data_IF_765984017437
#
_entry.id   IF_765984017437
#
_cell.length_a   1.000
_cell.length_b   1.000
_cell.length_c   1.000
_cell.angle_alpha   90.00
_cell.angle_beta   90.00
_cell.angle_gamma   90.00
#
_symmetry.space_group_name_H-M   'P 1'
#
loop_
_entity.id
_entity.type
_entity.pdbx_description
1 polymer ?
#
# COMPACT_ATOMS: atom_id res chain seq x y z
N UNK A 1 30.85 0.63 -76.83
CA UNK A 1 30.65 -0.16 -78.26
C UNK A 1 28.97 -1.60 -77.92
N UNK A 2 28.93 -1.18 -78.87
CA UNK A 2 27.08 -1.82 -79.66
C UNK A 2 26.50 -1.71 -78.77
N UNK A 3 25.24 -1.36 -79.35
CA UNK A 3 24.10 -1.28 -79.31
C UNK A 3 23.31 -2.86 -79.98
N UNK A 4 22.27 -3.01 -79.58
CA UNK A 4 20.58 -3.46 -80.63
C UNK A 4 19.48 -3.12 -79.45
N UNK A 5 18.49 -1.89 -80.39
CA UNK A 5 17.44 -2.10 -80.41
C UNK A 5 16.91 -3.36 -81.19
N UNK A 6 15.52 -3.91 -80.93
CA UNK A 6 14.29 -4.45 -81.87
C UNK A 6 13.36 -3.91 -81.14
N UNK A 7 12.36 -3.16 -82.33
CA UNK A 7 11.10 -2.91 -82.26
C UNK A 7 9.99 -4.66 -82.39
N UNK A 8 8.55 -4.18 -82.10
CA UNK A 8 7.49 -4.59 -82.93
C UNK A 8 6.73 -5.39 -81.77
N UNK A 9 5.50 -5.37 -81.49
CA UNK A 9 4.42 -4.91 -82.13
C UNK A 9 3.10 -5.52 -81.64
N UNK A 10 2.05 -4.31 -81.57
CA UNK A 10 0.90 -4.44 -81.19
C UNK A 10 -0.13 -5.54 -81.31
N UNK A 11 -0.51 -6.46 -80.74
CA UNK A 11 -2.31 -6.57 -81.12
C UNK A 11 -3.13 -6.66 -79.63
N UNK A 12 -3.79 -5.78 -79.72
CA UNK A 12 -5.19 -6.07 -78.61
C UNK A 12 -5.81 -7.85 -79.36
N UNK A 13 -6.19 -7.64 -78.02
CA UNK A 13 -7.42 -9.08 -77.46
C UNK A 13 -7.99 -8.41 -76.68
N UNK A 14 -9.54 -8.29 -76.51
CA UNK A 14 -10.54 -7.90 -76.16
C UNK A 14 -10.96 -9.15 -75.19
N UNK A 15 -10.83 -8.80 -73.95
CA UNK A 15 -11.82 -9.82 -73.50
C UNK A 15 -12.56 -9.41 -72.10
N UNK A 16 -13.56 -10.15 -71.68
CA UNK A 16 -15.02 -9.83 -71.42
C UNK A 16 -14.93 -9.38 -69.83
N UNK A 17 -15.52 -8.15 -69.08
CA UNK A 17 -15.97 -7.70 -68.22
C UNK A 17 -16.46 -8.67 -67.24
N UNK A 18 -15.69 -9.83 -66.10
CA UNK A 18 -16.55 -10.47 -65.20
C UNK A 18 -16.43 -9.30 -63.77
N UNK A 19 -17.38 -8.71 -63.35
CA UNK A 19 -17.81 -8.20 -62.34
C UNK A 19 -17.33 -9.24 -61.18
N UNK A 20 -16.50 -9.41 -60.16
CA UNK A 20 -16.30 -10.32 -59.10
C UNK A 20 -16.27 -9.28 -58.13
N UNK A 21 -17.27 -9.06 -57.09
CA UNK A 21 -17.61 -8.91 -55.94
C UNK A 21 -16.92 -9.15 -55.25
N UNK A 22 -15.29 -8.65 -54.51
CA UNK A 22 -14.53 -8.52 -53.64
C UNK A 22 -15.47 -8.12 -52.14
N UNK A 23 -16.13 -9.73 -51.55
CA UNK A 23 -16.35 -9.06 -50.44
C UNK A 23 -15.52 -8.72 -49.27
N UNK A 24 -15.01 -7.55 -49.13
CA UNK A 24 -14.07 -7.27 -47.53
C UNK A 24 -14.88 -7.66 -46.77
N UNK A 25 -14.47 -9.00 -46.36
CA UNK A 25 -14.53 -9.10 -44.86
C UNK A 25 -13.86 -8.61 -44.04
N UNK A 26 -14.05 -7.41 -43.20
CA UNK A 26 -13.70 -6.70 -42.36
C UNK A 26 -12.90 -7.84 -41.01
N UNK A 27 -12.33 -8.58 -41.02
CA UNK A 27 -11.66 -9.46 -40.05
C UNK A 27 -11.21 -8.34 -38.74
N UNK A 28 -12.61 -8.31 -38.21
CA UNK A 28 -11.63 -7.21 -36.34
C UNK A 28 -10.69 -8.17 -35.86
N UNK A 29 -9.59 -8.56 -35.97
CA UNK A 29 -8.65 -8.48 -35.57
C UNK A 29 -8.63 -8.24 -33.71
N UNK A 30 -9.86 -8.26 -32.81
CA UNK A 30 -9.14 -7.86 -31.44
C UNK A 30 -7.67 -8.30 -31.16
N UNK A 31 -6.91 -7.38 -30.89
CA UNK A 31 -6.18 -7.31 -29.88
C UNK A 31 -6.36 -7.97 -28.91
N UNK A 32 -5.20 -9.55 -28.82
CA UNK A 32 -5.47 -10.17 -27.71
C UNK A 32 -4.95 -9.40 -26.51
N UNK A 33 -4.49 -8.84 -26.00
CA UNK A 33 -3.65 -7.68 -25.07
C UNK A 33 -5.47 -6.95 -24.48
N UNK A 34 -6.51 -6.76 -25.63
CA UNK A 34 -7.40 -5.80 -25.48
C UNK A 34 -8.50 -6.89 -24.70
N UNK A 35 -8.49 -8.33 -25.37
CA UNK A 35 -9.37 -9.46 -24.73
C UNK A 35 -9.37 -9.70 -23.55
N UNK A 36 -8.11 -9.70 -23.22
CA UNK A 36 -7.55 -10.32 -21.72
C UNK A 36 -7.82 -9.03 -20.72
N UNK A 37 -7.88 -7.82 -20.91
CA UNK A 37 -8.04 -7.05 -20.26
C UNK A 37 -9.67 -6.70 -20.05
N UNK A 38 -10.72 -6.81 -21.14
CA UNK A 38 -11.75 -6.86 -20.55
C UNK A 38 -12.27 -8.28 -19.83
N UNK A 39 -11.95 -9.20 -19.77
CA UNK A 39 -12.17 -10.58 -18.91
C UNK A 39 -11.92 -9.70 -17.37
N UNK A 40 -10.74 -9.00 -16.85
CA UNK A 40 -10.51 -8.65 -15.70
C UNK A 40 -11.14 -7.16 -15.28
N UNK A 41 -11.86 -6.53 -16.07
CA UNK A 41 -12.57 -5.67 -15.34
C UNK A 41 -14.00 -5.83 -15.60
N UNK A 42 -14.59 -5.42 -14.53
CA UNK A 42 -16.05 -5.78 -13.96
C UNK A 42 -16.80 -4.89 -13.65
N UNK A 43 -17.68 -3.81 -14.70
CA UNK A 43 -18.38 -2.72 -13.99
C UNK A 43 -19.97 -3.15 -13.13
N UNK A 44 -20.13 -2.31 -12.01
CA UNK A 44 -21.67 -2.47 -11.96
C UNK A 44 -22.48 -1.43 -11.60
N UNK A 45 -21.85 -0.21 -11.52
CA UNK A 45 -22.66 0.82 -11.62
C UNK A 45 -22.07 2.33 -12.22
N UNK A 46 -22.65 3.59 -12.48
CA UNK A 46 -22.10 4.48 -12.54
C UNK A 46 -21.85 5.21 -10.76
N UNK A 47 -20.70 6.37 -11.08
CA UNK A 47 -20.31 6.73 -9.53
C UNK A 47 -21.35 8.17 -9.67
N UNK A 48 -21.65 8.24 -8.11
CA UNK A 48 -22.64 9.49 -8.05
C UNK A 48 -21.56 10.79 -7.93
N UNK A 49 -21.87 11.96 -8.77
CA UNK A 49 -20.91 13.30 -9.24
C UNK A 49 -21.12 13.73 -7.99
N UNK A 50 -19.23 14.58 -7.84
CA UNK A 50 -19.08 15.26 -6.86
C UNK A 50 -19.92 16.36 -6.32
N UNK A 51 -20.26 16.54 -4.98
CA UNK A 51 -20.82 17.79 -4.77
C UNK A 51 -19.75 18.85 -4.80
N UNK A 52 -20.79 20.19 -4.83
CA UNK A 52 -19.71 21.23 -4.46
C UNK A 52 -19.55 21.43 -3.47
N UNK A 53 -18.37 22.16 -3.63
CA UNK A 53 -17.36 22.34 -2.08
C UNK A 53 -17.19 20.85 -1.14
N UNK A 54 -17.27 19.67 -2.13
CA UNK A 54 -16.59 18.78 -1.67
C UNK A 54 -15.16 19.03 -1.03
N UNK A 55 -14.50 18.43 0.13
CA UNK A 55 -13.17 18.61 0.40
C UNK A 55 -12.87 16.94 -0.11
N UNK A 56 -11.86 16.45 -0.95
CA UNK A 56 -11.35 15.95 -1.50
C UNK A 56 -9.36 15.67 -1.35
N UNK A 57 -9.63 14.75 -1.27
CA UNK A 57 -7.61 14.24 -1.32
C UNK A 57 -7.68 13.39 -1.85
N UNK A 58 -5.78 13.46 -2.34
CA UNK A 58 -4.96 12.21 -3.15
C UNK A 58 -5.18 11.02 -1.54
N UNK A 59 -4.48 10.31 -2.18
CA UNK A 59 -4.25 8.84 -1.41
C UNK A 59 -2.81 8.45 -1.90
N UNK A 60 -1.89 9.56 -2.00
CA UNK A 60 -0.73 9.38 -2.52
C UNK A 60 0.41 7.94 -2.26
N UNK A 61 0.16 7.39 -1.44
CA UNK A 61 1.03 7.02 -0.77
C UNK A 61 0.17 5.90 0.35
N UNK A 62 0.74 4.78 0.72
CA UNK A 62 0.36 3.84 2.20
C UNK A 62 0.16 5.29 3.21
N UNK A 63 -0.68 4.52 3.90
CA UNK A 63 -1.14 5.59 4.99
C UNK A 63 -1.59 7.34 4.50
N UNK A 64 -1.88 6.77 3.02
CA UNK A 64 -2.95 8.30 2.86
C UNK A 64 -1.77 9.65 3.12
N UNK A 65 -2.51 10.50 2.59
CA UNK A 65 -2.09 12.17 2.66
C UNK A 65 -0.83 12.18 3.53
N UNK A 66 -1.46 11.91 5.00
CA UNK A 66 -1.18 12.69 6.08
C UNK A 66 0.37 11.66 7.05
N UNK A 67 0.00 10.38 6.36
CA UNK A 67 1.17 9.20 6.74
C UNK A 67 0.54 8.66 8.06
N UNK A 68 -1.09 8.46 8.45
CA UNK A 68 -1.18 8.11 9.44
C UNK A 68 -2.71 7.87 9.42
N UNK A 69 -2.93 6.95 8.26
CA UNK A 69 -4.09 6.17 7.53
C UNK A 69 -5.79 7.31 8.58
N UNK A 70 -5.65 8.42 7.88
CA UNK A 70 -6.70 9.16 8.21
C UNK A 70 -7.02 9.87 6.76
N UNK A 71 -8.43 10.31 6.34
CA UNK A 71 -9.02 11.39 5.53
C UNK A 71 -9.81 11.83 6.13
N UNK A 72 -9.69 13.59 5.38
CA UNK A 72 -10.96 14.29 5.88
C UNK A 72 -11.66 14.56 4.71
N UNK A 73 -11.64 13.82 4.28
CA UNK A 73 -13.00 14.18 2.64
C UNK A 73 -14.53 13.91 3.35
N UNK A 74 -15.15 14.89 2.81
CA UNK A 74 -16.23 15.27 3.10
C UNK A 74 -17.12 15.65 1.84
N UNK A 75 -18.33 15.82 2.15
CA UNK A 75 -19.31 15.11 2.52
C UNK A 75 -19.26 13.17 1.92
N UNK A 76 -19.36 12.46 2.83
CA UNK A 76 -19.46 11.05 2.47
C UNK A 76 -20.82 10.26 2.94
N UNK A 77 -20.73 8.87 2.27
CA UNK A 77 -22.52 8.54 2.62
C UNK A 77 -22.29 7.84 4.12
N UNK A 78 -20.99 7.46 4.42
CA UNK A 78 -20.63 6.93 5.89
C UNK A 78 -21.18 7.66 6.95
N UNK A 79 -21.00 9.11 6.97
CA UNK A 79 -21.65 10.13 8.06
C UNK A 79 -22.59 9.83 8.81
N UNK A 80 -23.58 9.82 8.13
CA UNK A 80 -24.93 9.17 8.52
C UNK A 80 -24.94 7.98 9.54
N UNK A 81 -23.85 7.23 9.70
CA UNK A 81 -23.97 5.82 10.67
C UNK A 81 -24.12 4.81 9.71
N UNK A 82 -24.01 4.72 8.24
CA UNK A 82 -24.16 3.75 7.66
C UNK A 82 -23.57 2.90 6.47
N UNK A 83 -23.05 1.85 6.14
CA UNK A 83 -22.51 1.66 5.02
C UNK A 83 -23.29 1.35 3.56
N UNK A 84 -23.70 2.75 3.54
CA UNK A 84 -24.45 2.62 1.99
C UNK A 84 -23.71 2.89 0.89
N UNK A 85 -22.56 1.49 0.74
CA UNK A 85 -21.40 1.77 -0.05
C UNK A 85 -22.11 0.99 -1.47
N UNK A 86 -21.57 1.54 -2.64
CA UNK A 86 -22.27 1.00 -3.85
C UNK A 86 -20.77 0.36 -5.13
N UNK A 87 -20.98 -0.98 -4.89
CA UNK A 87 -20.12 -1.18 -5.75
C UNK A 87 -19.74 -1.12 -7.15
N UNK A 88 -18.84 -0.32 -7.64
CA UNK A 88 -18.50 0.68 -9.21
C UNK A 88 -18.31 -0.31 -9.76
N UNK A 89 -16.97 -1.06 -9.40
CA UNK A 89 -16.21 -1.76 -10.50
C UNK A 89 -15.15 -2.57 -9.74
N UNK A 90 -14.80 -3.86 -9.95
CA UNK A 90 -13.70 -4.82 -9.75
C UNK A 90 -12.79 -5.30 -10.60
N UNK A 91 -11.86 -5.28 -10.34
CA UNK A 91 -10.78 -5.43 -11.60
C UNK A 91 -9.86 -6.87 -10.90
N UNK A 92 -9.81 -7.90 -11.41
CA UNK A 92 -8.84 -9.22 -11.08
C UNK A 92 -7.43 -8.48 -11.17
N UNK A 93 -6.56 -8.93 -10.29
CA UNK A 93 -5.15 -8.69 -9.70
C UNK A 93 -4.73 -10.00 -9.65
N UNK A 94 -2.82 -9.80 -10.36
CA UNK A 94 -2.02 -10.94 -9.18
C UNK A 94 -1.99 -10.70 -7.88
N UNK A 95 -0.71 -11.25 -7.58
CA UNK A 95 -0.29 -11.49 -6.11
C UNK A 95 0.09 -10.02 -5.58
N UNK A 96 -0.14 -10.37 -4.33
CA UNK A 96 0.73 -8.55 -3.55
C UNK A 96 -0.43 -8.26 -2.49
N UNK A 97 0.16 -7.95 -1.74
CA UNK A 97 -0.40 -6.37 -0.41
C UNK A 97 0.00 -5.43 -0.75
N UNK A 98 0.52 -4.61 -1.64
CA UNK A 98 0.82 -3.61 -1.97
C UNK A 98 -1.01 -2.58 -2.04
N UNK A 99 -0.87 -1.68 -0.96
CA UNK A 99 -1.87 -0.97 -1.09
C UNK A 99 -1.79 0.10 -2.36
N UNK A 100 -2.76 0.20 -3.16
CA UNK A 100 -3.22 1.33 -4.46
C UNK A 100 -2.87 2.97 -3.97
N UNK A 101 -1.68 3.26 -4.45
CA UNK A 101 -1.77 4.62 -4.25
C UNK A 101 -2.60 5.71 -5.88
N UNK A 102 -3.30 6.64 -5.22
CA UNK A 102 -4.20 7.41 -5.89
C UNK A 102 -3.54 8.75 -5.99
N UNK A 103 -3.67 9.29 -7.61
CA UNK A 103 -3.56 11.22 -7.48
C UNK A 103 -3.45 11.55 -8.91
N UNK A 104 -3.73 12.88 -9.01
CA UNK A 104 -4.12 13.09 -10.43
C UNK A 104 -4.76 12.32 -11.66
N UNK A 105 -6.02 11.98 -11.31
CA UNK A 105 -6.67 10.87 -11.99
C UNK A 105 -5.93 9.65 -12.27
N UNK A 106 -4.92 9.12 -11.55
CA UNK A 106 -3.75 7.91 -11.34
C UNK A 106 -4.40 6.80 -10.33
N UNK A 107 -4.70 6.00 -10.71
CA UNK A 107 -4.83 5.13 -9.26
C UNK A 107 -3.66 3.96 -10.28
N UNK A 108 -2.57 3.70 -9.24
CA UNK A 108 -1.44 2.92 -9.39
C UNK A 108 -1.60 1.13 -8.74
N UNK A 109 -1.69 0.56 -9.25
CA UNK A 109 -1.78 -0.74 -8.49
C UNK A 109 -0.75 -1.36 -8.87
N UNK A 110 0.10 -2.23 -7.77
CA UNK A 110 1.34 -2.98 -7.98
C UNK A 110 0.94 -3.95 -7.38
N UNK A 111 1.37 -5.30 -8.35
CA UNK A 111 0.84 -6.65 -8.18
C UNK A 111 2.09 -7.01 -9.06
N UNK A 112 1.61 -8.73 -8.64
CA UNK A 112 2.59 -9.80 -9.59
C UNK A 112 1.57 -10.94 -10.19
N UNK A 113 1.80 -10.86 -11.27
CA UNK A 113 1.34 -11.80 -12.12
C UNK A 113 2.26 -12.84 -13.14
N UNK A 114 2.36 -14.15 -13.48
CA UNK A 114 3.26 -14.81 -14.30
C UNK A 114 4.48 -13.91 -14.43
N UNK A 115 5.38 -14.06 -12.88
CA UNK A 115 6.37 -14.04 -12.70
C UNK A 115 6.87 -12.70 -13.08
N UNK A 116 6.11 -11.96 -13.64
CA UNK A 116 6.38 -10.28 -13.39
C UNK A 116 5.83 -9.60 -12.49
N UNK A 117 6.29 -8.57 -11.72
CA UNK A 117 6.15 -7.62 -11.18
C UNK A 117 5.04 -6.47 -12.37
N UNK A 118 4.06 -6.04 -11.89
CA UNK A 118 3.33 -4.93 -12.95
C UNK A 118 2.84 -3.81 -12.02
N UNK A 119 3.38 -2.51 -12.40
CA UNK A 119 3.03 -0.98 -12.16
C UNK A 119 1.58 -0.78 -13.37
N UNK A 120 0.89 -0.95 -12.95
CA UNK A 120 -0.62 -0.20 -13.72
C UNK A 120 -1.39 0.88 -13.47
N UNK A 121 -1.19 1.95 -14.10
CA UNK A 121 -2.48 3.32 -14.22
C UNK A 121 -3.44 2.90 -14.52
N UNK A 122 -4.54 3.13 -13.60
CA UNK A 122 -5.85 2.88 -13.95
C UNK A 122 -6.50 4.29 -14.31
N UNK A 123 -7.67 4.59 -14.80
CA UNK A 123 -8.52 5.25 -14.65
C UNK A 123 -9.35 5.29 -13.08
N UNK A 124 -9.16 6.20 -12.17
CA UNK A 124 -9.85 5.31 -10.64
C UNK A 124 -11.14 5.31 -10.20
N UNK A 125 -12.05 6.27 -11.46
CA UNK A 125 -13.40 6.20 -11.42
C UNK A 125 -13.50 5.01 -12.40
N UNK A 126 -13.33 4.47 -13.48
CA UNK A 126 -14.04 3.44 -14.27
C UNK A 126 -12.77 1.80 -14.02
N UNK A 127 -11.49 2.22 -13.68
CA UNK A 127 -11.10 0.89 -13.29
C UNK A 127 -10.14 0.51 -14.65
N UNK A 128 -10.53 1.17 -16.15
CA UNK A 128 -9.80 1.25 -16.84
C UNK A 128 -8.59 1.41 -17.22
N UNK A 129 -7.84 0.52 -17.91
CA UNK A 129 -6.34 0.79 -17.97
C UNK A 129 -5.51 1.43 -18.86
N UNK A 130 -4.55 2.36 -18.26
CA UNK A 130 -4.04 3.50 -18.78
C UNK A 130 -2.44 3.54 -19.67
N UNK A 131 -2.18 2.83 -19.05
CA UNK A 131 -0.78 1.85 -18.91
C UNK A 131 -0.12 0.99 -17.95
N UNK A 132 0.74 0.20 -18.18
CA UNK A 132 1.44 -0.57 -17.89
C UNK A 132 2.94 -1.05 -17.57
N UNK A 133 3.66 -0.99 -16.89
CA UNK A 133 5.50 -1.07 -16.91
C UNK A 133 5.42 -2.87 -15.91
N UNK A 134 6.36 -3.67 -16.42
CA UNK A 134 6.75 -4.47 -15.82
C UNK A 134 8.11 -4.93 -16.06
N UNK A 135 8.25 -6.07 -15.03
CA UNK A 135 9.10 -6.54 -15.32
C UNK A 135 9.60 -8.27 -14.86
N UNK A 136 10.70 -9.01 -14.62
CA UNK A 136 10.74 -10.37 -14.16
C UNK A 136 10.79 -9.89 -12.70
N UNK A 137 10.08 -11.13 -11.99
CA UNK A 137 10.16 -11.02 -10.69
C UNK A 137 10.11 -12.28 -10.35
N UNK A 138 11.25 -12.92 -9.69
CA UNK A 138 11.27 -14.46 -9.43
C UNK A 138 11.80 -14.44 -7.55
N UNK A 139 10.26 -14.27 -6.96
CA UNK A 139 10.37 -14.62 -6.07
C UNK A 139 9.15 -15.72 -5.21
N UNK A 140 9.55 -16.44 -4.27
CA UNK A 140 8.92 -17.61 -3.73
C UNK A 140 8.70 -17.23 -2.14
N UNK A 141 7.60 -17.34 -1.32
CA UNK A 141 7.65 -16.72 -0.44
C UNK A 141 7.45 -18.20 0.56
N UNK A 142 8.03 -17.83 1.76
CA UNK A 142 8.52 -19.06 2.46
C UNK A 142 7.19 -20.22 3.48
N UNK A 143 6.66 -18.97 3.88
CA UNK A 143 5.49 -19.44 4.47
C UNK A 143 4.17 -20.13 3.73
N UNK A 144 4.11 -19.32 2.26
CA UNK A 144 3.34 -19.87 1.42
C UNK A 144 1.96 -18.47 1.18
N UNK A 145 2.19 -17.72 1.63
CA UNK A 145 1.75 -16.56 1.69
C UNK A 145 2.06 -15.55 0.10
N UNK A 146 1.59 -14.70 -0.05
CA UNK A 146 1.79 -13.92 -1.29
C UNK A 146 2.79 -13.25 -1.84
N UNK A 147 3.25 -14.10 -3.12
CA UNK A 147 4.38 -13.83 -3.96
C UNK A 147 4.75 -12.33 -4.27
N UNK A 148 3.67 -11.89 -4.42
CA UNK A 148 3.88 -10.20 -4.91
C UNK A 148 4.22 -9.21 -3.93
N UNK A 149 3.83 -7.96 -4.24
CA UNK A 149 4.66 -6.66 -3.64
C UNK A 149 4.06 -6.38 -2.38
N UNK A 150 4.96 -6.03 -1.75
CA UNK A 150 4.54 -5.50 -0.13
C UNK A 150 4.06 -3.86 0.19
N UNK A 151 5.49 -3.57 -0.74
CA UNK A 151 5.34 -2.12 -0.32
C UNK A 151 4.77 -1.52 -1.30
N UNK A 152 3.73 -0.31 -0.84
CA UNK A 152 2.95 0.22 -1.87
C UNK A 152 3.60 1.10 -2.63
N UNK A 153 2.95 1.38 -3.81
CA UNK A 153 3.97 2.58 -4.63
C UNK A 153 3.31 4.06 -4.06
N UNK A 154 4.68 5.18 -4.25
CA UNK A 154 4.41 6.72 -4.24
C UNK A 154 4.00 7.47 -4.72
N UNK A 155 2.94 7.96 -5.15
CA UNK A 155 3.15 9.42 -6.39
C UNK A 155 3.59 10.18 -5.68
N UNK A 156 4.47 10.77 -6.39
CA UNK A 156 4.92 12.25 -5.77
C UNK A 156 5.59 13.53 -7.07
N UNK A 157 5.46 14.35 -7.54
CA UNK A 157 5.74 15.02 -8.65
C UNK A 157 5.59 15.09 -10.06
N UNK A 158 4.50 14.44 -10.57
CA UNK A 158 4.43 13.08 -11.59
C UNK A 158 5.01 12.22 -11.80
N UNK A 159 5.27 11.71 -10.74
CA UNK A 159 6.32 10.26 -11.05
C UNK A 159 6.03 9.11 -10.06
N UNK A 160 5.77 8.19 -10.08
CA UNK A 160 5.79 6.71 -9.48
C UNK A 160 6.95 6.12 -9.19
N UNK A 161 6.59 5.97 -8.03
CA UNK A 161 7.96 4.90 -6.87
C UNK A 161 7.56 3.65 -6.88
N UNK A 162 8.21 2.56 -7.23
CA UNK A 162 7.68 1.22 -6.74
C UNK A 162 9.30 0.49 -6.22
N UNK A 163 8.67 -0.20 -4.89
CA UNK A 163 9.78 -0.71 -4.35
C UNK A 163 9.35 -2.53 -4.25
N UNK A 164 10.42 -2.72 -5.35
CA UNK A 164 9.62 -4.61 -5.55
C UNK A 164 10.07 -5.52 -4.88
N UNK A 165 9.31 -6.54 -4.56
CA UNK A 165 9.69 -7.67 -3.38
C UNK A 165 11.33 -8.40 -3.43
N UNK A 166 11.82 -7.82 -4.67
CA UNK A 166 13.10 -8.39 -5.22
C UNK A 166 13.70 -7.68 -4.91
N UNK A 167 13.44 -6.20 -4.59
CA UNK A 167 14.70 -5.09 -4.05
C UNK A 167 14.56 -4.30 -5.43
N UNK A 168 13.82 -4.50 -7.00
CA UNK A 168 13.72 -3.74 -7.20
C UNK A 168 13.12 -2.51 -7.38
N UNK A 169 13.96 -1.44 -7.32
CA UNK A 169 13.37 0.37 -7.29
C UNK A 169 13.38 1.03 -8.61
N UNK A 170 11.93 1.07 -8.98
CA UNK A 170 11.70 1.82 -10.23
C UNK A 170 10.92 3.20 -10.36
N UNK A 171 11.22 4.14 -10.94
CA UNK A 171 11.05 5.43 -10.91
C UNK A 171 10.13 5.62 -12.28
N UNK A 172 8.78 5.96 -12.41
CA UNK A 172 8.06 5.65 -13.59
C UNK A 172 7.47 6.99 -13.42
N UNK A 173 7.02 7.87 -15.41
CA UNK A 173 6.52 8.91 -15.31
C UNK A 173 4.95 8.52 -14.95
N UNK A 174 4.16 9.25 -14.06
CA UNK A 174 2.48 9.00 -13.74
C UNK A 174 2.05 9.13 -14.86
N UNK A 175 1.98 9.99 -15.60
CA UNK A 175 0.59 10.18 -16.91
C UNK A 175 0.94 9.00 -18.18
N UNK A 176 2.17 8.94 -18.24
CA UNK A 176 2.52 7.85 -19.71
C UNK A 176 3.25 6.33 -18.92
N UNK A 177 3.18 6.52 -18.24
CA UNK A 177 3.83 4.56 -17.79
C UNK A 177 5.83 4.90 -17.95
N UNK A 178 6.12 5.87 -18.40
CA UNK A 178 7.46 5.83 -19.37
C UNK A 178 8.56 5.30 -17.68
N UNK A 179 9.46 4.62 -18.18
CA UNK A 179 10.42 4.11 -17.34
C UNK A 179 11.31 5.69 -17.27
N UNK A 180 11.78 5.96 -16.39
CA UNK A 180 12.60 7.11 -15.82
C UNK A 180 13.96 6.81 -15.59
N UNK A 181 13.81 5.83 -14.53
CA UNK A 181 15.15 5.09 -13.64
C UNK A 181 14.41 3.65 -13.29
N UNK A 182 15.50 3.02 -12.71
CA UNK A 182 15.39 1.87 -12.33
C UNK A 182 16.93 1.28 -11.83
N UNK A 183 16.64 0.42 -10.45
CA UNK A 183 17.97 0.49 -9.75
C UNK A 183 17.72 -0.83 -9.29
N UNK A 184 18.90 -2.04 -9.19
CA UNK A 184 18.82 -3.59 -8.37
C UNK A 184 19.55 -3.32 -7.39
N UNK A 185 18.49 -2.51 -5.94
CA UNK A 185 19.46 -2.67 -4.98
C UNK A 185 19.69 -3.77 -4.17
N UNK A 186 19.30 -4.84 -4.70
CA UNK A 186 19.80 -6.35 -4.55
C UNK A 186 21.00 -6.64 -4.91
N UNK A 187 21.45 -6.24 -5.57
CA UNK A 187 23.24 -6.81 -6.33
C UNK A 187 23.59 -5.39 -5.90
N UNK A 188 23.30 -4.24 -5.93
CA UNK A 188 24.17 -2.77 -5.65
C UNK A 188 24.47 -2.93 -4.07
N UNK A 189 24.03 -3.35 -3.19
CA UNK A 189 24.29 -2.87 -1.57
C UNK A 189 24.16 -4.48 -1.01
N UNK A 190 24.22 -5.58 -1.81
CA UNK A 190 24.59 -6.93 -1.29
C UNK A 190 23.46 -7.28 -0.09
N UNK A 191 21.84 -6.72 -0.27
CA UNK A 191 20.92 -6.97 0.55
C UNK A 191 20.49 -8.76 0.69
N UNK A 192 20.53 -8.94 2.08
CA UNK A 192 19.94 -10.43 2.34
C UNK A 192 18.89 -10.49 1.84
N UNK A 193 18.50 -12.12 2.05
CA UNK A 193 17.13 -12.23 1.41
C UNK A 193 16.50 -12.42 3.01
N UNK A 194 15.15 -11.68 2.94
CA UNK A 194 14.04 -11.37 4.22
C UNK A 194 13.22 -12.49 4.15
N UNK A 195 12.40 -12.90 5.14
CA UNK A 195 11.31 -13.65 5.04
C UNK A 195 10.20 -13.85 4.25
N UNK A 196 10.14 -12.73 3.84
CA UNK A 196 8.76 -11.82 3.17
C UNK A 196 9.22 -10.67 2.01
N UNK A 197 10.33 -10.93 1.53
CA UNK A 197 11.00 -10.38 0.53
C UNK A 197 11.20 -9.20 1.00
N UNK A 198 10.91 -7.48 0.26
CA UNK A 198 10.85 -6.31 0.17
C UNK A 198 10.09 -5.91 1.07
N UNK A 199 9.38 -4.99 2.13
CA UNK A 199 8.17 -4.78 1.98
C UNK A 199 8.09 -3.18 2.53
N UNK A 200 9.07 -2.34 3.04
CA UNK A 200 8.84 -0.81 3.73
C UNK A 200 8.98 -0.01 2.23
N UNK A 201 7.75 0.87 2.81
CA UNK A 201 7.75 1.92 1.57
C UNK A 201 8.74 2.80 1.10
N UNK A 202 8.66 3.13 0.00
CA UNK A 202 9.88 4.26 -0.10
C UNK A 202 8.80 5.15 0.50
N UNK A 203 9.69 6.31 1.41
CA UNK A 203 9.51 8.27 1.42
C UNK A 203 10.32 9.14 0.86
N UNK A 204 9.38 10.08 0.71
CA UNK A 204 9.88 11.17 0.08
C UNK A 204 9.67 12.39 0.60
N UNK A 205 11.22 12.78 1.10
CA UNK A 205 11.32 13.57 2.08
C UNK A 205 12.65 14.70 1.40
N UNK A 206 12.53 15.59 1.70
CA UNK A 206 13.78 16.52 1.44
C UNK A 206 14.70 16.72 0.04
N UNK A 207 13.17 16.38 -1.02
CA UNK A 207 13.96 16.23 -2.26
C UNK A 207 14.63 15.00 -2.85
N UNK A 208 14.44 13.59 -1.84
CA UNK A 208 15.11 12.45 -1.72
C UNK A 208 14.07 11.48 -1.63
N UNK A 209 13.98 10.28 -2.23
CA UNK A 209 13.57 8.97 -2.25
C UNK A 209 14.10 8.31 -1.12
N UNK A 210 14.26 8.31 0.07
CA UNK A 210 14.33 7.39 1.31
C UNK A 210 14.12 6.28 1.16
N UNK A 211 15.07 5.27 1.66
CA UNK A 211 14.47 3.49 1.75
C UNK A 211 15.33 2.93 3.47
N UNK A 212 14.83 1.90 3.89
CA UNK A 212 15.66 1.09 4.61
C UNK A 212 16.07 0.14 3.94
N UNK A 213 17.13 0.34 3.54
CA UNK A 213 17.85 -1.03 2.34
C UNK A 213 18.59 -2.07 3.57
N UNK A 214 18.90 -2.09 4.39
CA UNK A 214 19.80 -2.98 4.92
C UNK A 214 20.79 -3.82 4.24
N UNK A 215 21.49 -3.00 3.43
CA UNK A 215 22.81 -3.92 2.99
C UNK A 215 23.65 -4.70 3.76
N UNK A 216 24.22 -5.06 3.26
CA UNK A 216 25.37 -6.05 4.22
C UNK A 216 26.53 -5.20 4.60
N UNK A 217 26.82 -4.45 3.69
CA UNK A 217 28.13 -3.48 4.13
C UNK A 217 28.06 -2.42 4.91
N UNK A 218 26.67 -2.79 5.88
CA UNK A 218 25.59 -1.66 6.42
C UNK A 218 25.36 -0.34 5.66
N UNK A 219 25.21 -0.84 4.65
CA UNK A 219 24.49 0.89 3.90
C UNK A 219 23.08 0.18 4.71
N UNK A 220 22.50 1.14 5.78
CA UNK A 220 21.44 0.47 6.56
C UNK A 220 20.23 1.39 5.72
N UNK A 221 20.02 2.82 6.03
CA UNK A 221 19.60 3.64 5.06
C UNK A 221 19.94 4.51 3.84
N UNK A 222 19.19 4.85 3.13
CA UNK A 222 20.19 4.78 1.72
C UNK A 222 18.78 5.87 1.08
N UNK A 223 19.51 7.60 0.24
CA UNK A 223 18.78 8.69 0.00
C UNK A 223 19.33 8.30 -1.88
N UNK A 224 17.99 8.20 -2.68
CA UNK A 224 18.50 8.80 -4.20
C UNK A 224 17.62 10.17 -4.27
N UNK A 225 18.32 10.07 -5.08
CA UNK A 225 17.65 11.90 -6.10
C UNK A 225 16.41 11.14 -6.25
N UNK A 226 15.40 11.48 -6.70
CA UNK A 226 13.97 11.38 -7.06
C UNK A 226 14.27 11.82 -8.81
N UNK A 227 15.32 12.85 -9.45
CA UNK A 227 14.76 12.20 -10.74
C UNK A 227 15.78 11.52 -11.38
N UNK A 228 16.83 11.43 -10.72
CA UNK A 228 18.15 10.50 -11.58
C UNK A 228 18.20 9.19 -10.90
N UNK A 229 17.55 8.60 -9.63
CA UNK A 229 18.02 7.62 -9.01
C UNK A 229 18.88 7.60 -8.27
N UNK A 230 20.26 8.32 -8.43
CA UNK A 230 21.17 8.46 -8.06
C UNK A 230 21.40 8.60 -6.41
N UNK A 231 22.50 7.79 -5.85
CA UNK A 231 22.72 7.72 -4.63
C UNK A 231 22.90 9.30 -4.25
N UNK A 232 22.17 9.77 -3.26
CA UNK A 232 22.76 11.07 -2.44
C UNK A 232 23.26 10.93 -0.87
N UNK A 233 23.24 10.23 -0.31
CA UNK A 233 23.72 10.17 1.20
C UNK A 233 23.00 8.61 1.38
N UNK A 234 23.90 7.81 2.29
CA UNK A 234 24.10 6.93 2.82
C UNK A 234 23.81 6.42 4.52
N UNK A 235 23.64 6.40 5.12
CA UNK A 235 23.38 5.76 6.68
C UNK A 235 23.95 4.85 6.93
N UNK A 236 25.40 4.70 7.49
CA UNK A 236 25.62 3.57 7.54
C UNK A 236 25.13 3.03 9.36
N UNK A 237 24.72 1.66 9.75
CA UNK A 237 24.25 1.20 10.54
C UNK A 237 25.00 -0.46 10.54
N UNK A 238 25.06 -0.85 11.54
CA UNK A 238 24.97 -2.57 11.52
C UNK A 238 23.50 -3.33 11.55
N UNK A 239 22.73 -2.50 11.57
CA UNK A 239 21.03 -2.78 11.53
C UNK A 239 20.48 -3.15 10.16
N UNK A 240 20.04 -4.60 10.13
CA UNK A 240 19.44 -4.61 8.99
C UNK A 240 18.11 -3.90 8.41
N UNK A 241 17.49 -3.91 7.32
CA UNK A 241 16.10 -3.63 6.97
C UNK A 241 14.67 -4.17 7.84
N UNK A 242 14.23 -3.45 7.78
CA UNK A 242 12.49 -4.45 8.85
C UNK A 242 11.13 -3.95 7.65
N UNK A 243 10.46 -4.35 8.04
CA UNK A 243 9.17 -4.43 6.92
C UNK A 243 8.34 -2.92 7.30
N UNK A 244 8.94 -2.47 8.31
CA UNK A 244 8.15 -1.01 9.03
C UNK A 244 8.90 0.33 7.76
N UNK A 245 7.82 0.96 6.94
CA UNK A 245 7.63 2.16 6.38
C UNK A 245 8.50 3.36 7.23
N UNK A 246 9.60 3.84 6.61
CA UNK A 246 9.99 5.33 7.42
C UNK A 246 9.01 6.01 7.09
N UNK A 247 9.29 7.31 7.88
CA UNK A 247 8.32 8.68 8.28
C UNK A 247 8.91 9.45 8.28
N UNK A 248 8.09 10.61 8.25
CA UNK A 248 8.97 11.92 7.86
C UNK A 248 8.12 12.59 9.19
N UNK A 249 8.93 13.27 10.07
CA UNK A 249 8.44 14.76 10.97
C UNK A 249 9.26 15.31 11.08
N UNK A 250 8.97 16.69 11.88
CA UNK A 250 9.59 17.91 12.04
C UNK A 250 9.79 18.05 13.57
N UNK A 251 10.90 17.66 13.87
CA UNK A 251 11.96 17.62 15.37
C UNK A 251 12.78 18.64 15.32
N UNK A 252 12.62 19.67 16.89
CA UNK A 252 13.33 20.81 16.71
C UNK A 252 13.99 21.36 16.07
N UNK A 253 12.81 21.84 15.13
CA UNK A 253 12.60 22.51 13.88
C UNK A 253 13.24 21.96 13.07
N UNK A 254 13.90 20.60 12.89
CA UNK A 254 14.59 19.74 11.09
C UNK A 254 13.40 19.37 11.35
N UNK A 255 13.57 18.72 9.84
CA UNK A 255 13.11 17.20 9.18
C UNK A 255 13.71 16.31 9.92
N UNK A 256 12.98 15.15 9.94
CA UNK A 256 13.95 14.20 10.08
C UNK A 256 12.92 12.75 9.80
N UNK A 257 13.67 11.46 9.46
CA UNK A 257 13.20 10.35 8.94
C UNK A 257 13.12 9.86 10.29
N UNK A 258 11.98 9.03 10.57
CA UNK A 258 11.89 7.80 11.85
C UNK A 258 12.27 6.34 11.04
N UNK A 259 12.88 5.92 11.02
CA UNK A 259 13.32 4.45 10.71
C UNK A 259 13.14 3.36 11.23
N UNK A 260 12.16 2.36 11.71
CA UNK A 260 12.16 0.84 12.40
C UNK A 260 13.44 0.57 12.07
N UNK A 261 14.38 -0.08 12.17
CA UNK A 261 15.27 -1.37 11.49
C UNK A 261 15.26 -2.67 12.44
N UNK A 262 16.18 -3.43 11.74
CA UNK A 262 15.94 -4.56 12.40
C UNK A 262 15.17 -5.28 11.78
N UNK A 263 15.65 -6.21 10.59
CA UNK A 263 15.47 -7.42 9.95
C UNK A 263 15.71 -8.85 10.62
N UNK A 264 15.40 -9.81 10.32
CA UNK A 264 16.16 -10.80 10.90
C UNK A 264 17.51 -11.66 10.71
N UNK A 265 17.62 -11.67 12.19
CA UNK A 265 19.54 -11.46 12.57
C UNK A 265 19.88 -11.99 13.65
N UNK A 266 20.86 -12.66 13.68
CA UNK A 266 21.54 -13.43 14.81
C UNK A 266 22.52 -12.73 14.95
N UNK A 267 22.73 -12.79 16.44
CA UNK A 267 21.92 -12.47 17.35
C UNK A 267 20.93 -11.10 16.73
N UNK A 268 19.78 -11.05 17.59
CA UNK A 268 18.12 -10.41 16.94
C UNK A 268 18.71 -8.92 17.42
N UNK A 269 18.73 -8.02 16.43
CA UNK A 269 19.30 -6.50 16.92
C UNK A 269 18.57 -5.45 15.82
N UNK A 270 18.05 -4.41 16.60
CA UNK A 270 17.45 -3.68 15.55
C UNK A 270 17.13 -2.37 16.55
N UNK A 271 16.08 -1.06 15.88
CA UNK A 271 15.57 -0.73 16.71
C UNK A 271 15.46 0.83 16.11
N UNK A 272 14.58 2.02 16.82
CA UNK A 272 14.67 3.06 15.74
C UNK A 272 15.89 4.10 15.60
N UNK A 273 16.12 4.69 14.41
CA UNK A 273 17.11 5.44 14.01
C UNK A 273 16.17 6.83 13.72
N UNK A 274 16.77 7.83 14.51
CA UNK A 274 16.24 9.50 14.02
C UNK A 274 17.39 9.63 12.73
N UNK A 275 17.16 9.98 11.81
CA UNK A 275 18.23 10.64 10.67
C UNK A 275 17.68 12.05 10.08
N UNK A 276 18.55 12.82 9.76
CA UNK A 276 17.94 14.04 9.20
C UNK A 276 18.01 13.75 7.94
N UNK A 277 17.21 13.98 7.48
CA UNK A 277 16.26 13.87 6.20
C UNK A 277 17.09 14.03 4.87
N UNK A 278 18.15 15.79 5.47
CA UNK A 278 18.26 16.23 4.14
C UNK A 278 19.69 15.82 3.99
N UNK A 279 20.58 15.59 4.73
CA UNK A 279 22.12 14.76 4.46
C UNK A 279 22.24 13.27 5.03
N UNK A 280 21.58 12.46 5.89
CA UNK A 280 21.70 10.79 6.05
C UNK A 280 22.22 10.81 7.36
N UNK A 281 22.80 12.48 7.86
CA UNK A 281 22.94 12.09 9.48
C UNK A 281 22.40 11.70 10.40
N UNK A 282 22.52 10.61 11.22
CA UNK A 282 21.96 9.91 12.65
C UNK A 282 22.21 10.51 13.39
N UNK A 283 21.25 11.02 14.09
CA UNK A 283 20.95 11.58 15.36
C UNK A 283 20.24 10.73 16.41
N UNK A 284 19.79 9.74 16.15
CA UNK A 284 18.94 8.83 17.46
C UNK A 284 19.63 7.34 16.83
N UNK A 285 19.87 6.39 17.77
CA UNK A 285 20.35 5.14 17.43
C UNK A 285 19.46 4.73 18.58
N UNK A 286 18.24 3.86 19.05
CA UNK A 286 17.71 3.67 20.03
C UNK A 286 17.08 1.74 19.95
N UNK A 287 17.83 1.34 20.52
CA UNK A 287 17.81 -0.53 20.68
C UNK A 287 16.39 -0.37 20.79
N UNK A 288 15.59 -0.73 20.18
CA UNK A 288 14.39 -1.52 19.96
C UNK A 288 13.53 -2.71 19.22
N UNK A 289 14.18 -3.94 19.80
CA UNK A 289 13.84 -5.17 19.40
C UNK A 289 13.32 -6.58 19.90
N UNK A 290 12.76 -7.09 19.54
CA UNK A 290 12.42 -8.60 20.04
C UNK A 290 14.06 -9.26 20.16
N UNK A 291 13.78 -10.13 21.16
CA UNK A 291 14.98 -11.67 21.22
C UNK A 291 14.44 -12.68 20.38
N UNK A 292 13.22 -12.40 19.39
CA UNK A 292 12.50 -13.66 18.91
C UNK A 292 13.34 -13.24 17.54
N UNK A 293 14.04 -13.88 17.01
CA UNK A 293 14.27 -14.03 15.24
C UNK A 293 13.00 -13.58 14.22
N UNK A 294 12.10 -14.62 14.45
CA UNK A 294 11.41 -14.42 13.37
C UNK A 294 10.42 -12.95 13.80
N UNK A 295 10.76 -11.70 14.38
CA UNK A 295 10.38 -10.51 14.57
C UNK A 295 9.89 -10.05 13.24
N UNK A 296 8.88 -10.09 12.58
CA UNK A 296 8.68 -8.89 11.11
C UNK A 296 8.63 -7.79 12.32
N UNK A 297 9.21 -6.29 11.70
CA UNK A 297 8.88 -4.98 12.38
C UNK A 297 8.21 -4.44 11.35
N UNK A 298 6.84 -4.41 11.26
CA UNK A 298 5.96 -3.96 10.05
C UNK A 298 5.75 -2.81 10.35
N UNK A 299 5.13 -2.61 11.58
CA UNK A 299 4.75 -1.18 12.12
C UNK A 299 5.53 0.49 12.16
N UNK A 300 4.62 1.33 11.38
CA UNK A 300 5.59 2.50 11.12
C UNK A 300 5.79 3.27 12.44
N UNK A 301 6.92 4.15 12.98
CA UNK A 301 6.68 4.97 13.44
C UNK A 301 5.59 6.02 13.75
N UNK A 302 4.89 6.42 14.49
CA UNK A 302 4.04 7.40 15.10
C UNK A 302 4.46 8.30 15.56
N UNK A 303 5.02 9.48 14.72
CA UNK A 303 5.19 10.51 14.84
C UNK A 303 3.99 11.50 15.87
N UNK A 304 3.95 12.25 16.85
CA UNK A 304 3.17 13.04 17.73
C UNK A 304 3.52 14.24 18.00
N UNK A 305 2.79 15.13 18.48
CA UNK A 305 3.03 16.42 18.75
C UNK A 305 4.30 16.77 19.79
N UNK A 306 5.13 17.87 20.16
CA UNK A 306 5.71 18.00 21.08
C UNK A 306 7.05 17.04 21.26
N UNK A 307 7.83 16.57 19.90
CA UNK A 307 8.59 15.25 19.72
C UNK A 307 8.89 14.53 20.08
N UNK A 308 7.41 14.24 20.45
CA UNK A 308 7.40 12.28 20.72
C UNK A 308 6.85 11.59 20.04
N UNK A 309 7.33 10.27 20.07
CA UNK A 309 7.13 8.95 19.15
C UNK A 309 6.67 8.13 19.73
N UNK A 310 5.60 7.36 19.37
CA UNK A 310 4.99 5.94 19.48
C UNK A 310 5.74 4.49 18.47
N UNK A 311 6.59 3.37 19.14
CA UNK A 311 6.47 2.06 18.28
C UNK A 311 6.26 1.25 18.81
N UNK A 312 6.03 0.22 18.32
CA UNK A 312 5.56 -1.07 18.76
C UNK A 312 5.94 -2.42 17.88
N UNK A 313 5.85 -2.63 18.45
CA UNK A 313 7.00 -4.66 18.03
C UNK A 313 6.05 -5.41 18.68
N UNK A 314 5.22 -6.14 17.61
CA UNK A 314 4.50 -7.29 17.85
C UNK A 314 5.07 -8.62 19.10
N UNK A 315 6.39 -9.40 18.66
CA UNK A 315 6.74 -10.14 19.50
C UNK A 315 7.44 -10.07 20.63
N UNK A 316 6.23 -9.91 21.81
CA UNK A 316 6.74 -9.54 23.09
C UNK A 316 7.40 -8.79 23.97
N UNK A 317 7.39 -7.56 22.59
CA UNK A 317 8.80 -6.00 22.76
C UNK A 317 6.98 -5.36 23.34
N UNK A 318 5.96 -5.08 22.51
CA UNK A 318 4.95 -4.34 22.75
C UNK A 318 5.40 -2.67 22.30
N UNK A 319 4.88 -1.85 22.93
CA UNK A 319 4.69 -0.38 22.30
C UNK A 319 5.05 0.54 23.66
N UNK A 320 5.80 1.43 22.84
CA UNK A 320 7.09 2.43 24.03
C UNK A 320 6.33 4.19 23.09
N UNK A 321 6.17 4.49 24.39
CA UNK A 321 6.12 5.84 23.86
C UNK A 321 7.53 6.72 24.10
N UNK A 322 8.27 7.62 23.45
CA UNK A 322 9.45 8.37 23.62
C UNK A 322 9.34 9.94 23.63
N UNK A 323 9.64 10.40 24.27
CA UNK A 323 9.75 11.99 24.42
C UNK A 323 11.83 12.05 24.13
N UNK A 324 11.81 12.82 22.96
CA UNK A 324 13.13 13.13 22.29
C UNK A 324 13.42 14.71 22.81
N UNK A 325 14.40 14.74 23.44
CA UNK A 325 15.01 15.99 23.57
C UNK A 325 15.65 16.84 22.82
N UNK A 326 16.13 17.78 23.42
CA UNK A 326 16.64 18.76 21.71
C UNK A 326 18.31 18.25 21.44
N UNK A 327 18.73 17.50 21.95
CA UNK A 327 20.25 16.18 21.41
C UNK A 327 19.74 15.71 21.09
N UNK A 328 18.34 15.44 20.70
CA UNK A 328 17.91 14.16 20.09
C UNK A 328 18.00 12.74 21.00
N UNK A 329 18.32 12.75 22.02
CA UNK A 329 18.29 11.64 23.10
C UNK A 329 16.73 11.58 23.47
N UNK A 330 16.79 9.70 23.33
CA UNK A 330 15.47 9.61 23.49
C UNK A 330 15.11 9.01 24.81
N UNK A 331 13.98 9.78 25.35
CA UNK A 331 13.83 9.00 27.25
C UNK A 331 12.43 8.38 26.53
N UNK A 332 12.07 7.44 27.48
CA UNK A 332 10.59 6.78 27.69
C UNK A 332 9.82 7.04 28.50
N UNK A 333 8.78 7.61 28.05
CA UNK A 333 7.84 7.95 28.98
C UNK A 333 6.78 6.90 29.56
N UNK A 334 6.82 6.04 28.66
CA UNK A 334 6.13 4.63 29.49
C UNK A 334 6.47 3.57 28.08
N UNK A 335 6.03 2.25 28.97
CA UNK A 335 6.05 1.11 28.46
C UNK A 335 5.44 0.06 28.25
N UNK A 336 4.09 -0.45 27.27
CA UNK A 336 3.64 -1.20 27.35
C UNK A 336 3.89 -2.65 26.70
N UNK A 337 3.77 -3.56 27.53
CA UNK A 337 4.32 -5.00 26.79
C UNK A 337 2.86 -5.36 25.98
N UNK A 338 1.67 -5.21 26.59
CA UNK A 338 0.70 -5.82 25.84
C UNK A 338 0.26 -4.70 24.50
N UNK A 339 1.17 -3.67 23.98
CA UNK A 339 0.45 -3.41 22.94
C UNK A 339 1.18 -3.35 21.81
N UNK A 340 1.00 -4.98 21.71
CA UNK A 340 2.27 -5.72 20.50
C UNK A 340 1.32 -5.55 19.24
N UNK A 341 1.37 -4.44 18.46
CA UNK A 341 0.87 -4.41 17.60
C UNK A 341 1.85 -4.87 16.02
N UNK A 342 1.21 -5.48 15.19
CA UNK A 342 1.63 -6.26 14.41
C UNK A 342 2.04 -5.93 13.25
N UNK A 343 0.89 -5.06 12.29
CA UNK A 343 1.10 -4.34 11.21
C UNK A 343 0.48 -3.03 10.63
N UNK A 344 -0.64 -2.92 11.90
CA UNK A 344 -1.52 -1.74 11.40
C UNK A 344 -0.76 -0.83 11.60
N UNK A 345 -0.94 0.47 11.40
CA UNK A 345 -0.94 1.85 11.55
C UNK A 345 -1.61 2.39 12.95
N UNK A 346 -1.16 2.34 13.86
CA UNK A 346 -2.00 2.81 15.36
C UNK A 346 -2.54 4.15 15.17
N UNK A 347 -3.69 4.67 15.10
CA UNK A 347 -4.73 5.80 14.92
C UNK A 347 -4.52 6.72 16.48
N UNK A 348 -4.13 7.83 16.34
CA UNK A 348 -4.07 8.85 17.23
C UNK A 348 -5.47 9.97 17.06
N UNK A 349 -6.22 10.22 18.11
CA UNK A 349 -7.10 11.06 18.48
C UNK A 349 -7.70 11.36 19.55
N UNK A 350 -8.12 12.31 19.61
CA UNK A 350 -8.66 13.17 20.76
C UNK A 350 -7.66 12.66 22.07
N UNK A 351 -6.25 12.63 22.28
CA UNK A 351 -5.31 12.77 22.79
C UNK A 351 -5.07 10.69 22.99
N UNK A 352 -5.77 10.15 22.58
CA UNK A 352 -6.04 8.58 22.79
C UNK A 352 -5.12 7.85 21.31
N UNK A 353 -4.55 6.67 21.88
CA UNK A 353 -4.16 6.19 20.88
C UNK A 353 -5.13 4.66 20.64
N UNK A 354 -5.47 4.28 19.17
CA UNK A 354 -6.38 3.12 18.96
C UNK A 354 -5.87 2.12 18.41
N UNK A 355 -5.35 1.28 18.65
CA UNK A 355 -4.81 0.02 17.51
C UNK A 355 -5.64 -1.62 18.02
N UNK A 356 -4.68 -2.47 17.35
CA UNK A 356 -5.02 -3.71 17.72
C UNK A 356 -3.86 -4.32 18.16
N UNK A 357 -4.32 -4.89 18.85
CA UNK A 357 -2.70 -5.79 19.22
C UNK A 357 -3.08 -7.10 19.43
N UNK A 358 -1.81 -8.05 19.05
CA UNK A 358 -2.15 -9.33 18.83
C UNK A 358 -1.44 -10.17 17.52
N UNK A 359 -0.23 -10.74 17.47
CA UNK A 359 0.45 -11.82 16.80
C UNK A 359 -0.28 -12.52 15.64
N UNK A 360 -1.42 -13.26 17.05
CA UNK A 360 -2.02 -14.16 16.01
C UNK A 360 -3.95 -13.50 15.50
N UNK A 361 -4.27 -14.42 14.40
CA UNK A 361 -5.62 -13.99 14.39
C UNK A 361 -6.48 -14.30 15.69
N UNK A 362 -6.42 -15.15 16.17
CA UNK A 362 -7.39 -15.37 17.44
C UNK A 362 -6.83 -14.81 18.39
N UNK A 363 -6.91 -13.99 19.07
CA UNK A 363 -6.76 -13.05 20.41
C UNK A 363 -6.53 -11.88 19.72
N UNK A 364 -6.62 -10.82 18.71
CA UNK A 364 -6.03 -10.05 18.04
C UNK A 364 -7.32 -9.04 18.66
N UNK A 365 -6.94 -7.78 19.92
CA UNK A 365 -7.86 -7.29 20.62
C UNK A 365 -7.70 -5.74 20.13
N UNK A 366 -8.46 -4.82 20.05
CA UNK A 366 -8.66 -3.57 19.76
C UNK A 366 -8.77 -2.60 21.24
N UNK A 367 -7.82 -1.59 21.05
CA UNK A 367 -7.31 -1.13 22.41
C UNK A 367 -7.31 0.45 22.18
N UNK A 368 -7.83 1.11 23.44
CA UNK A 368 -7.65 2.31 23.39
C UNK A 368 -6.58 3.24 25.02
N UNK A 369 -6.02 3.66 24.66
CA UNK A 369 -4.83 3.88 25.56
C UNK A 369 -4.75 5.43 25.42
N UNK A 370 -4.75 5.91 26.81
CA UNK A 370 -4.39 8.00 26.85
C UNK A 370 -2.84 7.76 26.48
N UNK A 371 -2.24 9.09 25.77
CA UNK A 371 -1.66 9.14 24.91
C UNK A 371 -0.07 9.45 26.01
N UNK A 372 -0.63 10.62 26.95
CA UNK A 372 0.47 10.63 27.92
C UNK A 372 0.76 10.26 28.99
N UNK A 373 0.21 8.89 29.34
CA UNK A 373 0.05 7.84 30.83
C UNK A 373 0.27 6.25 30.35
N UNK A 374 -0.20 6.33 28.77
CA UNK A 374 -0.37 4.90 28.81
C UNK A 374 -1.25 4.12 29.50
N UNK A 375 -2.47 4.72 30.19
CA UNK A 375 -3.31 4.12 30.50
C UNK A 375 -4.59 3.80 29.69
N UNK A 376 -4.66 2.39 29.87
CA UNK A 376 -5.59 1.63 29.09
C UNK A 376 -7.10 2.01 29.92
N UNK A 377 -7.46 2.92 28.59
CA UNK A 377 -9.29 3.27 28.55
C UNK A 377 -10.11 1.87 28.00
N UNK A 378 -9.84 1.47 27.61
CA UNK A 378 -10.30 -0.37 27.46
C UNK A 378 -9.52 -1.04 26.49
N UNK A 379 -9.89 -2.38 26.17
CA UNK A 379 -9.82 -3.17 25.78
C UNK A 379 -10.29 -4.47 24.93
N UNK A 380 -10.75 -4.50 23.79
CA UNK A 380 -11.96 -5.77 23.78
C UNK A 380 -11.62 -6.14 22.21
N UNK A 381 -12.38 -7.56 21.88
CA UNK A 381 -12.29 -7.75 21.02
C UNK A 381 -13.71 -7.32 19.82
N UNK A 382 -13.34 -6.90 18.45
CA UNK A 382 -14.51 -6.20 17.75
C UNK A 382 -15.59 -7.09 17.13
N UNK A 383 -16.39 -8.03 17.63
CA UNK A 383 -17.32 -8.84 17.32
C UNK A 383 -18.56 -8.28 17.06
N UNK A 384 -19.13 -9.48 15.93
CA UNK A 384 -20.42 -8.66 15.33
C UNK A 384 -20.97 -10.25 14.83
N UNK A 385 -22.31 -10.10 14.85
CA UNK A 385 -23.25 -11.79 13.58
C UNK A 385 -23.99 -10.78 12.51
N UNK A 386 -23.41 -11.47 11.42
CA UNK A 386 -23.74 -11.19 10.06
C UNK A 386 -24.40 -12.93 9.63
N UNK A 387 -25.70 -12.43 8.77
CA UNK A 387 -26.33 -13.27 8.05
C UNK A 387 -25.40 -13.80 6.37
N UNK A 388 -25.03 -14.94 6.17
CA UNK A 388 -24.46 -14.74 5.10
C UNK A 388 -24.66 -16.35 4.75
N UNK A 389 -25.38 -16.28 3.01
CA UNK A 389 -25.58 -17.80 2.53
C UNK A 389 -26.55 -18.44 3.68
N UNK A 390 -27.86 -17.84 4.04
CA UNK A 390 -28.53 -18.33 5.19
C UNK A 390 -28.07 -18.92 6.14
N UNK A 391 -26.65 -18.29 6.62
CA UNK A 391 -26.03 -18.54 7.78
C UNK A 391 -25.48 -17.92 8.81
N UNK A 392 -26.52 -17.79 9.93
CA UNK A 392 -25.73 -16.76 10.94
C UNK A 392 -24.50 -16.85 10.95
N UNK A 393 -23.47 -15.94 11.26
CA UNK A 393 -21.71 -15.85 11.40
C UNK A 393 -21.60 -14.89 12.68
N UNK A 394 -20.65 -15.74 13.49
CA UNK A 394 -20.12 -14.33 14.67
C UNK A 394 -18.98 -14.06 13.45
N UNK A 395 -18.47 -12.91 13.52
CA UNK A 395 -17.34 -12.45 12.96
C UNK A 395 -16.41 -11.71 13.74
N UNK A 396 -15.45 -11.33 13.77
CA UNK A 396 -14.48 -10.70 14.47
C UNK A 396 -13.79 -9.73 13.54
N UNK A 397 -12.67 -8.85 13.84
CA UNK A 397 -12.30 -7.53 13.21
C UNK A 397 -10.94 -8.36 12.99
N UNK A 398 -10.31 -9.29 13.93
CA UNK A 398 -8.81 -9.87 14.07
C UNK A 398 -7.91 -9.15 14.07
N UNK A 399 -7.22 -9.25 13.04
CA UNK A 399 -5.98 -8.59 13.07
C UNK A 399 -5.86 -7.18 11.56
N UNK A 400 -6.86 -6.93 11.51
CA UNK A 400 -7.54 -5.61 10.48
C UNK A 400 -7.23 -4.60 10.68
N UNK A 401 -7.40 -3.74 9.65
CA UNK A 401 -6.76 -1.98 9.67
C UNK A 401 -8.21 -1.38 10.27
N UNK A 402 -7.64 -0.06 10.60
CA UNK A 402 -8.58 0.72 10.57
C UNK A 402 -7.92 2.41 9.62
N UNK A 403 -9.38 2.87 8.92
CA UNK A 403 -8.96 3.99 8.33
C UNK A 403 -9.78 5.21 8.97
N UNK A 404 -9.14 6.06 10.01
CA UNK A 404 -10.07 6.99 10.25
C UNK A 404 -10.74 8.24 9.57
N UNK A 405 -11.91 8.21 8.98
CA UNK A 405 -12.40 9.10 8.00
C UNK A 405 -13.27 10.07 9.03
N UNK A 406 -12.71 11.37 8.99
CA UNK A 406 -13.09 12.76 10.41
C UNK A 406 -13.38 11.70 11.48
N UNK A 407 -14.96 11.42 12.33
CA UNK A 407 -15.07 11.62 13.81
C UNK A 407 -15.20 9.74 13.47
N UNK A 408 -15.26 9.27 12.53
CA UNK A 408 -15.73 7.62 12.10
C UNK A 408 -14.43 6.83 12.01
N UNK A 409 -14.54 5.34 11.98
CA UNK A 409 -13.48 4.35 12.25
C UNK A 409 -14.19 3.60 10.98
N UNK A 410 -13.48 3.14 10.25
CA UNK A 410 -13.85 2.22 9.08
C UNK A 410 -12.83 1.44 9.40
N UNK A 411 -13.27 0.27 9.55
CA UNK A 411 -12.41 -1.27 10.09
C UNK A 411 -12.42 -2.44 8.50
N UNK A 412 -11.22 -2.79 8.34
CA UNK A 412 -11.29 -3.67 7.44
C UNK A 412 -11.14 -4.61 7.89
N UNK A 413 -11.68 -5.69 8.23
CA UNK A 413 -11.23 -6.97 9.16
C UNK A 413 -10.30 -8.04 8.38
N UNK A 414 -9.51 -8.61 8.82
CA UNK A 414 -8.84 -9.86 8.07
C UNK A 414 -9.65 -10.67 7.47
N UNK A 415 -11.22 -10.98 7.05
CA UNK A 415 -11.44 -11.86 6.27
C UNK A 415 -12.50 -11.10 4.94
N UNK A 416 -12.15 -9.70 5.10
CA UNK A 416 -13.41 -8.63 4.90
C UNK A 416 -14.58 -8.27 4.46
N UNK A 417 -14.25 -8.34 5.88
CA UNK A 417 -15.71 -7.32 6.19
C UNK A 417 -15.44 -5.62 6.39
N UNK A 418 -16.03 -4.94 5.88
CA UNK A 418 -16.18 -3.33 6.31
C UNK A 418 -17.16 -3.07 7.88
N UNK A 419 -16.49 -2.42 8.73
CA UNK A 419 -17.17 -2.54 10.44
C UNK A 419 -17.12 -0.78 10.15
N UNK A 420 -17.86 -0.16 10.36
CA UNK A 420 -17.83 1.49 10.34
C UNK A 420 -18.40 1.41 11.71
N UNK A 421 -17.42 2.15 12.51
CA UNK A 421 -17.72 2.41 14.48
C UNK A 421 -17.30 3.84 14.71
N UNK A 422 -18.22 4.05 15.71
CA UNK A 422 -17.64 5.34 16.73
C UNK A 422 -16.54 4.33 17.68
N UNK A 423 -15.29 5.54 18.11
CA UNK A 423 -14.62 5.00 19.12
C UNK A 423 -14.59 6.46 19.77
N UNK A 424 -13.82 6.05 21.12
CA UNK A 424 -13.70 6.92 22.24
C UNK A 424 -13.37 6.23 23.30
N UNK A 425 -12.68 7.15 24.31
CA UNK A 425 -12.49 6.75 25.19
C UNK A 425 -13.27 5.90 26.53
N UNK A 426 -14.58 5.74 26.27
CA UNK A 426 -15.74 5.34 26.71
C UNK A 426 -15.57 3.91 26.61
N UNK A 427 -15.41 3.47 25.30
CA UNK A 427 -15.49 2.29 24.38
C UNK A 427 -15.55 2.50 22.33
N UNK A 428 -16.51 1.14 22.46
CA UNK A 428 -16.74 1.89 20.96
C UNK A 428 -18.16 0.83 20.72
N UNK A 429 -18.54 1.56 19.42
CA UNK A 429 -19.86 1.04 19.00
C UNK A 429 -19.89 1.22 17.48
N UNK A 430 -20.08 -0.30 17.00
CA UNK A 430 -20.54 -0.61 16.22
C UNK A 430 -21.72 0.07 14.72
N UNK A 431 -21.83 0.82 13.96
CA UNK A 431 -22.57 1.84 13.41
C UNK A 431 -23.15 0.78 12.55
N UNK A 432 -22.50 -0.17 11.44
CA UNK A 432 -22.96 -0.81 10.60
C UNK A 432 -21.98 -2.06 10.11
N UNK A 433 -22.18 -2.97 9.40
CA UNK A 433 -21.11 -3.88 8.87
C UNK A 433 -21.62 -4.29 7.53
N UNK A 434 -20.96 -4.89 6.65
CA UNK A 434 -20.99 -5.26 5.36
C UNK A 434 -19.73 -6.38 4.60
N UNK A 435 -20.22 -7.60 4.79
CA UNK A 435 -19.61 -8.58 4.06
C UNK A 435 -19.30 -8.19 2.36
N UNK A 436 -18.08 -8.00 2.30
CA UNK A 436 -18.22 -7.91 0.56
C UNK A 436 -17.15 -9.49 -0.09
N UNK A 437 -16.30 -9.82 0.45
CA UNK A 437 -15.73 -11.52 0.37
C UNK A 437 -15.53 -12.29 1.78
N UNK A 438 -15.19 -13.53 1.26
CA UNK A 438 -14.71 -14.42 2.39
C UNK A 438 -13.08 -14.34 2.10
N UNK A 439 -12.20 -13.79 2.11
CA UNK A 439 -11.06 -14.13 1.77
C UNK A 439 -9.79 -14.12 2.63
N UNK A 440 -9.20 -14.77 3.44
CA UNK A 440 -8.06 -14.65 4.08
C UNK A 440 -7.18 -13.97 4.20
N UNK A 441 -6.17 -13.52 4.99
CA UNK A 441 -5.27 -12.34 4.63
C UNK A 441 -5.29 -10.95 3.77
N UNK A 442 -6.79 -10.28 4.31
CA UNK A 442 -6.78 -8.99 3.76
C UNK A 442 -6.69 -8.10 5.06
N UNK A 443 -4.86 -7.73 4.66
CA UNK A 443 -4.19 -7.26 5.37
C UNK A 443 -3.62 -5.56 4.64
N UNK A 444 -4.12 -5.35 3.31
CA UNK A 444 -4.06 -3.96 2.95
C UNK A 444 -4.77 -3.11 3.21
N UNK A 445 -4.10 -1.82 3.86
CA UNK A 445 -5.14 -0.83 4.24
C UNK A 445 -5.37 -0.36 2.67
N UNK A 446 -7.03 -0.20 3.35
CA UNK A 446 -7.92 0.62 1.75
C UNK A 446 -7.60 2.07 1.55
N UNK A 447 -7.52 2.67 0.33
CA UNK A 447 -7.09 3.26 0.24
C UNK A 447 -8.44 4.68 0.07
N UNK A 448 -8.43 5.43 0.45
CA UNK A 448 -10.18 6.61 -0.06
C UNK A 448 -9.69 7.85 -0.52
N UNK A 449 -10.25 8.09 -1.98
CA UNK A 449 -9.58 9.33 -2.87
C UNK A 449 -10.36 9.45 -3.40
N UNK A 450 -11.44 10.82 -3.19
CA UNK A 450 -12.19 11.33 -3.78
C UNK A 450 -13.55 11.07 -3.82
N UNK A 451 -13.70 10.73 -2.57
CA UNK A 451 -14.94 9.85 -1.95
C UNK A 451 -14.77 8.54 -2.90
N UNK A 452 -13.86 7.73 -3.45
CA UNK A 452 -14.15 5.95 -3.77
C UNK A 452 -13.22 5.53 -2.78
N UNK A 453 -13.61 4.67 -2.43
CA UNK A 453 -12.84 3.66 -1.58
C UNK A 453 -12.25 2.44 -2.54
N UNK A 454 -11.11 1.76 -2.12
CA UNK A 454 -10.60 0.66 -3.03
C UNK A 454 -9.93 0.15 -2.35
N UNK A 455 -10.35 -1.84 -2.29
CA UNK A 455 -10.16 -2.70 -1.26
C UNK A 455 -9.56 -3.98 -1.69
N UNK A 456 -8.45 -4.39 -1.25
CA UNK A 456 -7.13 -4.83 -2.07
C UNK A 456 -8.09 -6.56 -2.00
N UNK A 457 -8.50 -7.37 -2.24
CA UNK A 457 -9.01 -9.05 -2.28
C UNK A 457 -7.66 -9.45 -2.38
N UNK A 458 -6.55 -9.64 -1.24
CA UNK A 458 -5.59 -10.51 -1.82
C UNK A 458 -5.55 -12.27 -2.14
N UNK A 459 -6.33 -12.78 -1.73
CA UNK A 459 -6.66 -14.10 -1.49
C UNK A 459 -7.55 -14.65 -2.36
N UNK A 460 -8.27 -16.14 -2.85
CA UNK A 460 -9.38 -16.42 -3.28
C UNK A 460 -9.95 -16.64 -2.49
N UNK A 461 -11.72 -15.63 -2.83
CA UNK A 461 -12.80 -15.51 -1.90
C UNK A 461 -12.82 -17.16 -1.64
N UNK A 462 -13.37 -17.64 -0.64
CA UNK A 462 -13.92 -19.15 -0.51
C UNK A 462 -15.43 -18.73 -0.41
N UNK A 463 -15.96 -18.03 -0.29
CA UNK A 463 -17.67 -17.96 -0.67
C UNK A 463 -18.08 -18.08 -2.40
N UNK A 464 -16.98 -17.29 -3.05
CA UNK A 464 -17.98 -17.02 -4.49
C UNK A 464 -16.52 -17.56 -5.01
N UNK A 465 -15.74 -17.93 -5.24
CA UNK A 465 -14.40 -18.32 -5.76
C UNK A 465 -13.70 -17.39 -6.71
N UNK A 466 -13.74 -16.33 -6.02
CA UNK A 466 -13.47 -14.88 -7.03
C UNK A 466 -11.58 -15.32 -7.09
N UNK A 467 -11.08 -14.88 -7.77
CA UNK A 467 -9.46 -14.82 -8.09
C UNK A 467 -9.29 -13.52 -7.04
N UNK A 468 -7.95 -13.21 -6.31
CA UNK A 468 -7.38 -11.85 -5.85
C UNK A 468 -7.89 -10.36 -7.11
N UNK A 469 -8.88 -9.78 -6.10
CA UNK A 469 -9.35 -8.48 -7.07
C UNK A 469 -8.85 -7.40 -6.22
N UNK A 470 -9.30 -6.33 -7.04
CA UNK A 470 -9.16 -4.83 -6.45
C UNK A 470 -10.54 -4.72 -6.44
N UNK A 471 -11.33 -3.75 -5.15
CA UNK A 471 -12.24 -3.42 -5.62
C UNK A 471 -12.45 -1.95 -5.24
N UNK A 472 -13.71 -1.30 -6.61
CA UNK A 472 -13.80 0.09 -5.85
C UNK A 472 -15.49 0.09 -5.53
N UNK A 473 -15.49 0.97 -4.44
CA UNK A 473 -16.93 1.45 -4.01
C UNK A 473 -17.25 3.02 -3.51
N UNK A 474 -18.58 3.38 -3.97
CA UNK A 474 -18.79 4.46 -3.93
C UNK A 474 -19.64 4.80 -2.44
N UNK A 475 -18.81 5.81 -2.01
CA UNK A 475 -18.68 6.57 -0.45
C UNK A 475 -19.33 8.15 -1.07
N UNK A 476 -19.83 8.42 -2.20
CA UNK A 476 -20.23 10.06 -2.22
C UNK A 476 -21.42 9.60 -2.19
N UNK A 477 -22.25 10.77 -1.07
CA UNK A 477 -23.20 10.80 -0.56
C UNK A 477 -23.94 11.02 -2.46
N UNK A 478 -25.92 10.44 -2.42
CA UNK A 478 -26.34 10.42 -3.44
C UNK A 478 -27.72 12.19 -2.99
#
# INVERSE_FOLDING_TARGET
MKHYSFNHDLSLVRLPYKKTLLLLSLVFFTDPVHADEKKRLSTFGTITPLKDRAHLSAWPRFNGPYDNATSLEAPLSIEKGSLNIRKIWELQKGEGYASPAISQNRLILFHLQNGHEIIEARHPETGVKIWSHQYPAQYRDRYGYSNGPRASPVIWDGKVYAHGVTAWLTCLDLESGKLLWKRDLKSEFNIPGYFFGKGSNPLVAENSLILNVGGKGGQCVVAFDLLTGKTKWITQDTWGASYSSPVQTKMHGRVVCLVLTGGESRPPHGGLLIIDALNGKKLTRFPWRSASYESANAVPPVSLPGNRLFLSECYEKGGVLLQIDSKYNPQIVWHKPELNIHWMTPIVHDGHLYGIAGRHQRGAEAFCVQLDTGKEAWRNRIRWQTRFMKRELNLELFRGSYLKINDRFLGLSELGSLVLMEMNPQGFEILDTQQLFFAPGTWTLPALSQGLLYIMQNETDRAAGHKPRLLCYDLRPN
#
